data_IF_134508932992
#
_entry.id   IF_134508932992
#
_cell.length_a   1.000
_cell.length_b   1.000
_cell.length_c   1.000
_cell.angle_alpha   90.00
_cell.angle_beta   90.00
_cell.angle_gamma   90.00
#
_symmetry.space_group_name_H-M   'P 1'
#
loop_
_entity.id
_entity.type
_entity.pdbx_description
1 polymer ?
#
# COMPACT_ATOMS: atom_id res chain seq x y z
N UNK A 1 15.54 0.62 -27.13
CA UNK A 1 15.14 0.72 -25.52
C UNK A 1 15.97 -0.85 -25.31
N UNK A 2 17.00 -0.86 -24.41
CA UNK A 2 17.15 -2.15 -23.54
C UNK A 2 16.65 -2.80 -23.50
N UNK A 3 16.70 -4.26 -23.87
CA UNK A 3 15.89 -5.37 -23.20
C UNK A 3 15.91 -5.41 -21.26
N UNK A 4 16.96 -4.93 -20.66
CA UNK A 4 16.39 -4.53 -19.35
C UNK A 4 15.47 -3.35 -18.66
N UNK A 5 15.38 -2.23 -20.22
CA UNK A 5 14.52 -1.33 -20.17
C UNK A 5 12.80 -1.92 -20.33
N UNK A 6 12.78 -2.54 -21.08
CA UNK A 6 12.13 -3.42 -21.54
C UNK A 6 10.95 -4.16 -20.28
N UNK A 7 11.85 -5.11 -19.95
CA UNK A 7 11.91 -5.89 -18.74
C UNK A 7 11.10 -4.82 -17.42
N UNK A 8 12.03 -4.15 -17.28
CA UNK A 8 11.82 -3.24 -16.18
C UNK A 8 10.03 -2.80 -16.18
N UNK A 9 10.25 -2.25 -17.29
CA UNK A 9 8.60 -1.22 -17.62
C UNK A 9 7.62 -2.68 -17.67
N UNK A 10 7.82 -4.16 -17.74
CA UNK A 10 6.71 -5.05 -17.75
C UNK A 10 6.60 -5.17 -16.56
N UNK A 11 7.55 -5.47 -15.58
CA UNK A 11 7.59 -5.75 -14.34
C UNK A 11 6.68 -4.70 -13.76
N UNK A 12 6.82 -3.32 -13.80
CA UNK A 12 6.15 -2.42 -13.39
C UNK A 12 4.52 -2.67 -13.51
N UNK A 13 4.28 -2.72 -14.95
CA UNK A 13 2.82 -2.63 -15.30
C UNK A 13 2.37 -3.82 -14.90
N UNK A 14 3.04 -5.40 -14.79
CA UNK A 14 2.10 -6.49 -13.92
C UNK A 14 2.25 -6.17 -12.23
N UNK A 15 2.97 -5.20 -12.09
CA UNK A 15 2.73 -4.92 -9.95
C UNK A 15 1.36 -4.01 -10.02
N UNK A 16 1.77 -3.19 -11.15
CA UNK A 16 0.66 -2.00 -11.18
C UNK A 16 -0.88 -2.91 -10.93
N UNK A 17 -1.12 -3.52 -12.35
CA UNK A 17 -2.25 -4.44 -12.79
C UNK A 17 -2.72 -5.09 -11.51
N UNK A 18 -1.62 -6.10 -11.18
CA UNK A 18 -1.74 -7.33 -10.05
C UNK A 18 -1.96 -6.85 -8.71
N UNK A 19 -1.65 -5.77 -8.33
CA UNK A 19 -1.86 -4.69 -7.45
C UNK A 19 -3.21 -3.85 -7.54
N UNK A 20 -3.58 -3.89 -8.52
CA UNK A 20 -4.82 -2.72 -9.00
C UNK A 20 -6.05 -4.07 -8.79
N UNK A 21 -6.04 -4.86 -9.34
CA UNK A 21 -6.63 -6.41 -9.16
C UNK A 21 -6.47 -7.15 -7.84
N UNK A 22 -6.00 -7.06 -7.12
CA UNK A 22 -5.82 -7.35 -5.81
C UNK A 22 -6.42 -6.34 -4.86
N UNK A 23 -5.96 -5.15 -4.84
CA UNK A 23 -7.05 -4.10 -3.93
C UNK A 23 -8.41 -3.87 -4.18
N UNK A 24 -8.33 -4.23 -5.94
CA UNK A 24 -10.08 -3.88 -6.35
C UNK A 24 -10.90 -4.90 -5.04
N UNK A 25 -10.57 -6.17 -4.96
CA UNK A 25 -11.03 -7.40 -4.78
C UNK A 25 -10.73 -7.43 -3.06
N UNK A 26 -9.87 -6.62 -2.33
CA UNK A 26 -9.41 -6.91 -1.12
C UNK A 26 -10.58 -6.33 -0.26
N UNK A 27 -11.48 -6.97 0.34
CA UNK A 27 -12.51 -6.48 1.28
C UNK A 27 -11.24 -6.50 3.05
N UNK A 28 -10.99 -5.14 2.98
CA UNK A 28 -10.28 -4.80 4.12
C UNK A 28 -11.40 -5.17 5.60
N UNK A 29 -10.97 -6.08 6.38
CA UNK A 29 -11.60 -6.23 7.63
C UNK A 29 -11.83 -5.19 8.26
N UNK A 30 -12.76 -4.88 9.02
CA UNK A 30 -13.29 -4.07 10.42
C UNK A 30 -12.25 -4.28 11.51
N UNK A 31 -11.64 -3.66 12.52
CA UNK A 31 -10.75 -3.65 13.13
C UNK A 31 -11.60 -4.72 14.20
N UNK A 32 -11.01 -5.65 14.66
CA UNK A 32 -11.97 -6.83 15.50
C UNK A 32 -11.53 -6.37 16.44
N UNK A 33 -11.20 -5.40 17.31
CA UNK A 33 -11.10 -5.05 18.71
C UNK A 33 -10.80 -3.44 18.55
N UNK A 34 -11.53 -2.81 19.90
CA UNK A 34 -11.19 -1.56 19.63
C UNK A 34 -9.39 -0.97 20.11
N UNK A 35 -9.20 0.04 19.22
CA UNK A 35 -7.74 0.46 19.17
C UNK A 35 -7.56 1.47 20.09
N UNK A 36 -7.51 1.75 21.17
CA UNK A 36 -7.15 3.28 21.45
C UNK A 36 -5.73 3.11 21.55
N UNK A 37 -5.37 4.44 21.41
CA UNK A 37 -3.84 5.16 21.22
C UNK A 37 -3.41 6.75 21.47
N UNK A 38 -2.99 6.26 22.87
CA UNK A 38 -2.18 7.50 24.05
C UNK A 38 -1.70 8.07 22.79
N UNK A 39 -2.01 9.51 22.50
CA UNK A 39 -1.07 10.02 21.62
C UNK A 39 -0.10 11.05 22.85
N UNK A 40 1.13 10.98 22.58
CA UNK A 40 1.94 11.80 23.75
C UNK A 40 1.80 13.18 23.84
N UNK A 41 1.18 14.25 24.78
CA UNK A 41 1.19 15.58 24.54
C UNK A 41 2.78 15.83 23.89
N UNK A 42 3.72 15.16 24.59
CA UNK A 42 5.35 15.74 23.02
C UNK A 42 4.81 16.32 21.50
N UNK A 43 3.93 15.78 21.10
CA UNK A 43 3.76 15.57 20.27
C UNK A 43 3.25 16.93 19.59
N UNK A 44 2.62 17.63 20.61
CA UNK A 44 1.72 18.67 20.19
C UNK A 44 2.34 19.95 20.83
N UNK A 45 3.78 20.21 20.16
CA UNK A 45 4.46 21.73 20.51
C UNK A 45 4.02 22.67 19.64
N UNK A 46 3.78 24.00 20.42
CA UNK A 46 3.37 25.15 19.76
C UNK A 46 4.88 25.79 19.25
#
# INVERSE_FOLDING_TARGET
MSKFSLFLIFLIAAAIAGGGVFLSQWDIPAPTTHVEKVISNDRFKN
#
